data_IF_184441838606
#
_entry.id   IF_184441838606
#
_cell.length_a   1.000
_cell.length_b   1.000
_cell.length_c   1.000
_cell.angle_alpha   90.00
_cell.angle_beta   90.00
_cell.angle_gamma   90.00
#
_symmetry.space_group_name_H-M   'P 1'
#
loop_
_entity.id
_entity.type
_entity.pdbx_description
1 polymer ?
#
# COMPACT_ATOMS: atom_id res chain seq x y z
N UNK A 1 -0.95 31.28 11.91
CA UNK A 1 0.46 31.21 11.38
C UNK A 1 0.78 30.01 11.42
N UNK A 2 0.57 29.48 9.80
CA UNK A 2 0.72 27.79 9.39
C UNK A 2 1.99 28.22 8.68
N UNK A 3 3.13 27.90 9.18
CA UNK A 3 4.40 27.50 9.09
C UNK A 3 4.62 27.02 7.94
N UNK A 4 4.97 27.58 6.71
CA UNK A 4 5.81 27.33 5.65
C UNK A 4 5.74 26.03 5.16
N UNK A 5 5.57 26.20 3.53
CA UNK A 5 5.40 24.57 3.03
C UNK A 5 6.91 24.07 2.43
N UNK A 6 7.74 23.34 3.23
CA UNK A 6 9.04 22.20 3.19
C UNK A 6 8.72 21.13 3.88
N UNK A 7 6.83 20.49 3.88
CA UNK A 7 7.06 19.18 4.23
C UNK A 7 6.83 18.38 2.87
N UNK A 8 7.77 17.43 2.64
CA UNK A 8 7.65 16.51 1.74
C UNK A 8 6.32 15.49 1.95
N UNK A 9 6.37 14.39 0.82
CA UNK A 9 5.31 13.65 1.40
C UNK A 9 5.86 12.40 1.54
N UNK A 10 4.60 11.70 2.82
CA UNK A 10 4.94 10.75 3.87
C UNK A 10 5.34 10.78 4.88
N UNK A 11 5.84 12.42 5.08
CA UNK A 11 6.14 12.35 7.08
C UNK A 11 5.00 12.21 8.03
N UNK A 12 6.20 10.83 8.73
CA UNK A 12 5.60 10.84 10.73
C UNK A 12 5.40 11.82 11.23
N UNK A 13 3.93 12.09 11.61
CA UNK A 13 3.94 12.81 12.54
C UNK A 13 4.77 12.59 13.89
N UNK A 14 5.15 14.75 14.26
CA UNK A 14 5.77 14.45 15.66
C UNK A 14 5.22 13.90 16.25
N UNK A 15 3.87 12.91 16.79
CA UNK A 15 3.41 12.11 17.91
C UNK A 15 3.81 10.73 17.80
N UNK A 16 4.36 10.75 16.43
CA UNK A 16 4.57 9.12 16.40
C UNK A 16 6.43 8.63 15.87
N UNK A 17 7.15 10.19 16.18
CA UNK A 17 8.70 10.31 16.82
C UNK A 17 8.77 10.39 18.31
N UNK A 18 7.84 10.84 18.72
CA UNK A 18 8.34 10.90 20.63
C UNK A 18 7.59 10.04 21.15
N UNK A 19 6.46 9.35 20.56
CA UNK A 19 5.96 8.00 21.21
C UNK A 19 6.93 7.51 22.03
N UNK A 20 6.63 7.48 23.74
CA UNK A 20 7.13 6.60 24.51
C UNK A 20 7.56 5.29 24.58
N UNK A 21 7.01 4.51 23.40
CA UNK A 21 7.00 3.22 23.23
C UNK A 21 7.14 2.46 21.89
N UNK A 22 7.94 1.68 21.10
CA UNK A 22 8.04 1.54 19.81
C UNK A 22 6.46 1.34 18.73
N UNK A 23 5.77 1.78 19.41
CA UNK A 23 4.17 1.43 18.84
C UNK A 23 4.12 1.76 17.18
N UNK A 24 5.10 3.06 17.16
CA UNK A 24 5.41 3.65 15.18
C UNK A 24 6.44 2.78 14.65
N UNK A 25 7.29 2.26 15.51
CA UNK A 25 8.62 1.97 14.86
C UNK A 25 8.41 1.22 13.68
N UNK A 26 7.32 0.51 13.42
CA UNK A 26 7.67 0.22 11.43
C UNK A 26 7.01 0.77 10.48
N UNK A 27 6.40 1.95 11.23
CA UNK A 27 5.66 3.39 9.76
C UNK A 27 6.39 3.86 9.73
N UNK A 28 7.85 4.56 11.04
CA UNK A 28 8.99 5.06 11.06
C UNK A 28 10.19 4.30 10.34
N UNK A 29 10.28 3.03 9.95
CA UNK A 29 10.72 2.55 9.25
C UNK A 29 10.45 2.39 7.77
N UNK A 30 9.16 2.23 7.88
CA UNK A 30 8.54 2.44 6.43
C UNK A 30 8.86 3.62 5.89
N UNK A 31 8.59 4.94 6.30
CA UNK A 31 9.10 5.94 5.56
C UNK A 31 10.61 6.45 5.64
N UNK A 32 11.51 5.47 6.43
CA UNK A 32 12.89 5.67 5.71
C UNK A 32 13.58 5.29 4.78
N UNK A 33 12.48 4.10 4.54
CA UNK A 33 12.90 2.95 3.14
C UNK A 33 12.49 3.99 2.10
N UNK A 34 11.33 4.21 1.88
CA UNK A 34 10.57 5.17 0.86
C UNK A 34 11.36 5.86 0.71
N UNK A 35 12.24 7.32 1.92
CA UNK A 35 13.10 8.38 0.88
C UNK A 35 14.46 7.71 0.80
N UNK A 36 14.87 6.55 0.97
CA UNK A 36 16.20 6.38 0.61
C UNK A 36 15.57 5.37 -0.50
N UNK A 37 14.40 5.20 -1.05
CA UNK A 37 14.13 5.24 -2.35
C UNK A 37 13.44 6.17 -3.53
N UNK A 38 12.86 7.16 -2.88
CA UNK A 38 12.30 8.50 -3.74
C UNK A 38 13.15 8.68 -4.46
N UNK A 39 14.56 8.70 -4.52
CA UNK A 39 15.34 9.55 -5.94
C UNK A 39 14.91 8.75 -7.16
N UNK A 40 14.84 7.22 -7.10
CA UNK A 40 14.78 6.64 -7.81
C UNK A 40 13.00 5.84 -8.06
N UNK A 41 12.33 6.11 -7.13
CA UNK A 41 10.78 5.83 -7.05
C UNK A 41 10.02 6.80 -6.63
N UNK A 42 10.35 7.66 -7.47
CA UNK A 42 9.35 9.19 -7.01
C UNK A 42 8.04 9.03 -6.42
N UNK A 43 6.94 9.54 -6.22
CA UNK A 43 5.85 9.63 -6.10
C UNK A 43 4.89 9.13 -6.87
N UNK A 44 3.80 8.63 -6.96
CA UNK A 44 3.03 8.56 -8.44
C UNK A 44 2.16 9.39 -8.36
N UNK A 45 2.31 10.29 -9.50
CA UNK A 45 1.08 11.34 -9.72
C UNK A 45 0.16 11.28 -10.08
N UNK A 46 -0.20 9.99 -10.93
CA UNK A 46 -1.11 9.75 -11.51
C UNK A 46 -1.28 8.01 -12.45
N UNK A 47 -2.57 7.24 -12.38
CA UNK A 47 -2.36 6.16 -13.08
C UNK A 47 -2.52 6.37 -14.40
N UNK A 48 -2.07 5.78 -15.85
CA UNK A 48 -1.40 4.33 -15.42
C UNK A 48 0.22 4.57 -14.89
N UNK A 49 1.19 3.53 -14.65
CA UNK A 49 2.29 3.79 -14.44
C UNK A 49 2.86 3.68 -15.70
N UNK A 50 4.01 5.27 -15.69
CA UNK A 50 5.30 4.91 -17.21
C UNK A 50 5.97 4.86 -16.83
N UNK A 51 6.54 5.13 -15.59
CA UNK A 51 8.34 4.85 -14.67
C UNK A 51 8.12 4.07 -13.86
N UNK A 52 9.32 3.85 -12.74
CA UNK A 52 9.43 3.40 -11.53
C UNK A 52 8.81 4.20 -10.53
N UNK A 53 8.14 3.99 -9.59
CA UNK A 53 7.24 4.87 -9.02
C UNK A 53 7.36 4.39 -7.54
N UNK A 54 6.83 5.02 -6.44
CA UNK A 54 6.19 4.65 -5.16
C UNK A 54 4.88 5.14 -4.87
N UNK A 55 4.43 4.20 -4.06
CA UNK A 55 2.75 4.74 -3.72
C UNK A 55 2.21 3.87 -2.65
N UNK A 56 1.35 4.21 -1.81
CA UNK A 56 0.99 4.21 -0.66
C UNK A 56 -0.39 2.93 -1.27
N UNK A 57 -0.80 1.65 -0.72
CA UNK A 57 -2.03 0.95 -0.98
C UNK A 57 -2.19 0.63 0.30
N UNK A 58 -3.26 -0.55 0.96
CA UNK A 58 -3.70 -0.92 1.83
C UNK A 58 -4.83 -2.34 1.57
N UNK A 59 -4.06 -3.33 2.70
CA UNK A 59 -4.30 -4.62 2.54
C UNK A 59 -6.37 -5.00 2.58
N UNK A 60 -6.53 -4.08 3.44
CA UNK A 60 -8.07 -4.05 3.60
C UNK A 60 -9.05 -3.68 2.20
N UNK A 61 -8.37 -2.35 1.63
CA UNK A 61 -9.19 -1.97 0.34
C UNK A 61 -8.74 -2.55 -0.31
N UNK A 62 -7.18 -3.46 -0.51
CA UNK A 62 -7.22 -4.39 -2.02
C UNK A 62 -8.03 -5.57 -1.97
N UNK A 63 -8.22 -6.25 -0.44
CA UNK A 63 -9.06 -7.50 -0.25
C UNK A 63 -10.57 -6.95 -0.63
N UNK A 64 -11.13 -5.60 -0.50
CA UNK A 64 -12.66 -5.10 -0.34
C UNK A 64 -12.67 -4.83 -2.29
N UNK A 65 -12.06 -4.32 -2.86
CA UNK A 65 -11.81 -4.37 -4.19
C UNK A 65 -11.71 -5.24 -5.27
N UNK A 66 -10.88 -6.31 -5.02
CA UNK A 66 -10.86 -7.97 -5.30
C UNK A 66 -12.04 -8.74 -5.14
N UNK A 67 -12.69 -8.59 -4.47
CA UNK A 67 -13.80 -9.60 -3.81
C UNK A 67 -15.09 -8.92 -3.85
N UNK A 68 -15.19 -7.72 -5.16
CA UNK A 68 -16.50 -6.67 -4.95
C UNK A 68 -16.89 -6.62 -3.95
N UNK A 69 -16.64 -6.16 -2.59
CA UNK A 69 -16.53 -5.67 -1.45
C UNK A 69 -16.75 -6.75 -0.35
N UNK A 70 -17.63 -6.78 0.82
CA UNK A 70 -17.56 -7.60 1.74
C UNK A 70 -16.32 -8.11 2.62
N UNK A 71 -15.43 -7.39 2.44
CA UNK A 71 -14.15 -7.72 3.26
C UNK A 71 -14.67 -7.48 4.86
N UNK A 72 -13.64 -8.78 5.81
CA UNK A 72 -14.50 -8.88 6.91
C UNK A 72 -13.25 -9.27 7.55
N UNK A 73 -12.76 -8.24 8.83
CA UNK A 73 -11.86 -8.18 9.35
C UNK A 73 -11.29 -9.80 10.41
N UNK A 74 -12.71 -10.24 10.65
CA UNK A 74 -12.45 -11.34 11.38
C UNK A 74 -11.79 -12.47 10.52
N UNK A 75 -12.30 -12.84 8.86
CA UNK A 75 -11.69 -13.57 8.38
C UNK A 75 -10.84 -13.06 7.38
N UNK A 76 -9.76 -11.31 7.73
CA UNK A 76 -8.90 -10.98 6.73
C UNK A 76 -8.00 -12.05 6.44
N UNK A 77 -7.24 -13.09 7.34
CA UNK A 77 -6.17 -13.67 6.58
C UNK A 77 -6.44 -14.90 5.76
N UNK A 78 -8.05 -15.68 5.93
CA UNK A 78 -8.27 -16.34 4.75
C UNK A 78 -8.81 -16.08 3.35
N UNK A 79 -9.72 -14.38 3.57
CA UNK A 79 -10.01 -13.97 2.48
C UNK A 79 -8.49 -13.33 1.72
N UNK A 80 -7.33 -12.65 2.01
CA UNK A 80 -6.28 -12.57 1.52
C UNK A 80 -5.51 -13.88 0.82
N UNK A 81 -5.35 -15.00 1.72
CA UNK A 81 -4.78 -15.91 1.33
C UNK A 81 -5.31 -16.49 -0.21
N UNK A 82 -6.72 -16.43 -0.02
CA UNK A 82 -7.71 -16.77 -1.34
C UNK A 82 -7.23 -15.79 -2.05
N UNK A 83 -7.44 -14.99 -2.27
CA UNK A 83 -7.16 -13.98 -3.61
C UNK A 83 -5.40 -14.01 -3.78
N UNK A 84 -4.50 -14.25 -2.86
CA UNK A 84 -3.14 -14.16 -3.41
C UNK A 84 -3.14 -16.30 -3.88
N UNK A 85 -3.76 -16.93 -3.39
CA UNK A 85 -3.81 -17.88 -3.95
C UNK A 85 -4.65 -18.16 -5.78
N UNK A 86 -5.84 -17.05 -5.64
CA UNK A 86 -6.30 -17.10 -6.92
C UNK A 86 -4.81 -16.48 -8.13
N UNK A 87 -4.31 -15.80 -7.70
CA UNK A 87 -3.42 -15.09 -7.98
C UNK A 87 -2.17 -16.04 -8.39
N UNK A 88 -2.60 -16.95 -8.07
CA UNK A 88 -0.83 -18.20 -8.23
C UNK A 88 0.11 -18.25 -7.05
N UNK A 89 0.20 -17.40 -6.25
CA UNK A 89 1.56 -17.18 -5.19
C UNK A 89 1.12 -18.41 -4.39
N UNK A 90 2.46 -18.95 -4.22
CA UNK A 90 2.45 -19.69 -3.02
C UNK A 90 2.43 -19.09 -1.76
N UNK A 91 1.92 -19.99 -1.46
CA UNK A 91 1.52 -19.88 0.30
C UNK A 91 2.63 -19.97 1.40
N UNK A 92 3.63 -20.96 0.76
CA UNK A 92 3.98 -21.68 2.28
C UNK A 92 4.78 -20.72 3.22
N UNK A 93 5.48 -19.79 2.04
CA UNK A 93 6.42 -18.95 2.69
C UNK A 93 5.45 -17.77 3.45
N UNK A 94 4.52 -17.59 3.48
CA UNK A 94 3.48 -16.79 3.85
C UNK A 94 2.74 -17.27 5.51
N UNK A 95 3.38 -17.00 6.68
CA UNK A 95 2.85 -17.76 7.34
C UNK A 95 2.54 -16.99 8.35
N UNK A 96 2.76 -15.51 8.45
CA UNK A 96 2.37 -14.42 9.52
C UNK A 96 1.28 -13.71 8.40
N UNK A 97 0.27 -12.91 9.51
CA UNK A 97 -0.31 -11.98 8.40
C UNK A 97 0.22 -10.88 8.24
N UNK A 98 1.60 -10.22 8.37
CA UNK A 98 2.34 -8.97 8.05
C UNK A 98 2.92 -9.80 6.79
N UNK A 99 3.66 -11.01 6.25
CA UNK A 99 3.70 -11.30 5.22
C UNK A 99 2.70 -11.59 4.52
N UNK A 100 1.33 -12.04 4.33
CA UNK A 100 0.39 -11.85 3.73
C UNK A 100 -0.09 -10.78 2.80
N UNK A 101 -0.23 -9.71 4.26
CA UNK A 101 -0.45 -7.95 4.10
C UNK A 101 0.71 -7.54 3.09
N UNK A 102 1.85 -7.82 3.28
CA UNK A 102 3.04 -7.36 2.19
C UNK A 102 2.79 -8.43 0.70
N UNK A 103 2.64 -9.80 0.79
CA UNK A 103 2.61 -10.25 -0.42
C UNK A 103 1.05 -9.35 -1.42
N UNK A 104 -0.02 -9.02 -0.47
CA UNK A 104 -1.25 -8.73 -1.16
C UNK A 104 -1.05 -7.18 -1.74
N UNK A 105 -0.01 -6.45 -1.04
CA UNK A 105 0.62 -4.79 -1.13
C UNK A 105 1.56 -5.10 -2.41
N UNK A 106 2.40 -5.81 -2.49
CA UNK A 106 3.33 -6.45 -3.65
C UNK A 106 2.78 -6.59 -5.16
N UNK A 107 1.29 -7.93 -4.92
CA UNK A 107 0.40 -8.14 -6.02
C UNK A 107 0.22 -6.80 -6.48
N UNK A 108 -0.76 -5.56 -5.80
CA UNK A 108 -1.22 -4.33 -6.63
C UNK A 108 -0.08 -3.89 -6.86
N UNK A 109 1.11 -3.60 -6.72
CA UNK A 109 2.20 -3.11 -7.06
C UNK A 109 2.29 -3.53 -8.71
N UNK A 110 2.46 -4.94 -8.60
CA UNK A 110 2.19 -5.85 -9.93
C UNK A 110 1.56 -5.55 -10.65
N UNK A 111 0.36 -5.70 -10.31
CA UNK A 111 -1.09 -5.39 -11.45
C UNK A 111 -1.00 -3.98 -12.08
N UNK A 112 -0.20 -3.18 -10.91
CA UNK A 112 -0.35 -1.62 -11.70
C UNK A 112 0.85 -1.32 -12.32
N UNK A 113 1.92 -2.30 -12.49
CA UNK A 113 3.24 -1.88 -12.74
C UNK A 113 2.96 -2.85 -14.51
N UNK A 114 2.33 -3.80 -14.34
CA UNK A 114 1.90 -4.65 -15.32
C UNK A 114 0.76 -3.86 -16.35
N UNK A 115 0.80 -2.70 -15.96
CA UNK A 115 -0.70 -2.19 -16.78
C UNK A 115 -2.22 -2.68 -16.65
N UNK A 116 -2.66 -3.07 -15.66
CA UNK A 116 -3.64 -4.31 -15.27
C UNK A 116 -4.30 -2.72 -14.67
N UNK A 117 -6.16 -2.78 -14.60
CA UNK A 117 -6.81 -1.29 -13.90
C UNK A 117 -6.46 -1.76 -12.79
N UNK A 118 -6.49 -0.35 -12.20
CA UNK A 118 -6.17 0.13 -11.58
C UNK A 118 -7.25 1.09 -11.16
N UNK A 119 -7.73 1.28 -9.30
CA UNK A 119 -8.03 2.76 -9.16
C UNK A 119 -7.07 3.75 -8.25
N UNK A 120 -7.48 5.05 -7.65
CA UNK A 120 -6.28 6.00 -6.92
C UNK A 120 -7.32 6.50 -6.30
N UNK A 121 -6.60 6.65 -5.25
CA UNK A 121 -7.72 7.56 -4.09
C UNK A 121 -6.50 8.74 -3.55
N UNK A 122 -7.20 10.04 -3.37
CA UNK A 122 -6.02 11.04 -2.47
C UNK A 122 -5.42 12.21 -3.51
N UNK A 123 -4.29 12.77 -3.25
CA UNK A 123 -4.04 13.84 -3.88
C UNK A 123 -2.50 13.75 -4.35
N UNK A 124 -2.01 13.44 -5.72
CA UNK A 124 -0.81 13.65 -5.98
C UNK A 124 0.46 14.56 -5.03
N UNK A 125 0.07 15.79 -4.75
CA UNK A 125 0.76 16.34 -3.62
C UNK A 125 1.19 15.46 -2.40
N UNK A 126 0.14 14.80 -1.80
CA UNK A 126 0.70 13.93 -0.50
C UNK A 126 0.53 12.55 -0.56
N UNK A 127 0.19 12.24 -1.93
CA UNK A 127 0.35 10.66 -2.60
C UNK A 127 -0.83 9.67 -3.06
N UNK A 128 -0.87 9.15 -3.74
CA UNK A 128 -1.94 8.23 -3.89
C UNK A 128 -2.25 7.32 -3.44
N UNK A 129 -3.29 6.38 -2.80
CA UNK A 129 -3.29 5.06 -2.59
C UNK A 129 -4.05 4.21 -3.74
N UNK A 130 -3.26 3.79 -3.97
CA UNK A 130 -3.55 2.40 -5.36
C UNK A 130 -4.49 1.19 -5.21
N UNK A 131 -5.29 0.81 -5.79
CA UNK A 131 -5.94 -0.51 -5.23
C UNK A 131 -6.22 -1.16 -6.47
N UNK A 132 -5.98 -2.55 -7.10
CA UNK A 132 -6.40 -3.14 -8.01
C UNK A 132 -7.81 -3.17 -8.19
N UNK A 133 -8.35 -2.47 -9.74
CA UNK A 133 -10.04 -2.83 -10.17
C UNK A 133 -10.57 -3.86 -9.41
N UNK A 134 -11.89 -4.22 -9.13
CA UNK A 134 -12.25 -5.62 -8.78
C UNK A 134 -12.98 -6.29 -9.86
N UNK A 135 -13.18 -7.02 -9.95
CA UNK A 135 -14.14 -7.82 -10.98
C UNK A 135 -15.21 -6.59 -11.28
N UNK A 136 -15.58 -6.89 -12.67
CA UNK A 136 -17.31 -6.24 -13.35
C UNK A 136 -18.14 -6.49 -12.45
N UNK A 137 -19.17 -5.54 -11.89
CA UNK A 137 -20.47 -6.45 -11.08
C UNK A 137 -21.54 -6.45 -12.26
#
# INVERSE_FOLDING_TARGET
MWSSATDGPCRSSPRAVEHPTDYYGWMLQGEALYRALEPSHPLLARLPIERPVGFETFPHAITWHLRGGHAAAARKRSQRRSLLALAGIDLGPLTSIDRIDAALCALTAHHAASGEDCLSFGEPATGLIVVPKGPAA
#
